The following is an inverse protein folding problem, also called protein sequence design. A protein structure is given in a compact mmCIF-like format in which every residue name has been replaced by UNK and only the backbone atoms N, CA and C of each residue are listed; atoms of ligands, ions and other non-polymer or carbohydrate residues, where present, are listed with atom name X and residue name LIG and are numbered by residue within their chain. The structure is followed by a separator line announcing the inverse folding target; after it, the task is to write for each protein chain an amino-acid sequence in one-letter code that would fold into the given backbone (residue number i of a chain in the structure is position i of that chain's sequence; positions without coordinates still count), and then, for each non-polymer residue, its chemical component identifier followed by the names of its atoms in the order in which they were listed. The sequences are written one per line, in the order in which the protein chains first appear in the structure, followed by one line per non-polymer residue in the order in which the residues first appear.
data_IF_513210977049
#
_entry.id   IF_513210977049
#
_cell.length_a   1.000
_cell.length_b   1.000
_cell.length_c   1.000
_cell.angle_alpha   90.00
_cell.angle_beta   90.00
_cell.angle_gamma   90.00
#
_symmetry.space_group_name_H-M   'P 1'
#
loop_
_entity.id
_entity.type
_entity.pdbx_description
1 polymer ?
#
# COMPACT_ATOMS: atom_id res chain seq x y z
N UNK A 1 3.34 22.45 51.40
CA UNK A 1 4.25 21.72 50.52
C UNK A 1 4.92 21.56 49.16
N UNK A 2 3.50 22.11 48.82
CA UNK A 2 3.79 22.34 46.80
C UNK A 2 5.14 22.67 45.98
N UNK A 3 5.62 23.64 46.90
CA UNK A 3 6.63 24.67 46.42
C UNK A 3 7.99 24.59 46.85
N UNK A 4 8.14 23.03 47.50
CA UNK A 4 9.64 22.45 48.29
C UNK A 4 9.61 21.10 47.10
N UNK A 5 8.20 20.50 46.56
CA UNK A 5 8.27 19.47 45.83
C UNK A 5 9.04 19.70 44.43
N UNK A 6 8.80 21.21 44.05
CA UNK A 6 9.04 21.75 42.80
C UNK A 6 10.47 22.11 42.78
N UNK A 7 11.12 22.76 43.63
CA UNK A 7 12.59 22.65 44.04
C UNK A 7 13.77 21.95 44.10
N UNK A 8 13.25 20.50 44.52
CA UNK A 8 14.10 19.41 44.18
C UNK A 8 13.23 18.57 43.00
N UNK A 9 12.73 19.03 42.39
CA UNK A 9 12.58 18.38 40.75
C UNK A 9 13.19 19.48 40.28
N UNK A 10 13.52 20.55 40.64
CA UNK A 10 13.87 21.85 39.57
C UNK A 10 15.72 21.76 39.76
N UNK A 11 16.30 21.07 40.88
CA UNK A 11 17.50 20.86 41.17
C UNK A 11 18.23 19.84 41.09
N UNK A 12 17.36 19.01 40.42
CA UNK A 12 17.86 17.72 39.58
C UNK A 12 17.84 17.86 38.55
N UNK A 13 17.46 18.62 37.71
CA UNK A 13 17.88 19.08 36.35
C UNK A 13 19.02 19.98 36.50
N UNK A 14 20.04 20.35 36.74
CA UNK A 14 20.67 21.18 36.65
C UNK A 14 22.13 20.65 37.05
N UNK A 15 22.21 19.26 36.55
CA UNK A 15 23.57 18.91 36.84
C UNK A 15 24.31 19.77 35.43
N UNK A 16 25.39 20.36 36.30
CA UNK A 16 26.60 21.21 35.61
C UNK A 16 27.02 20.73 34.31
N UNK A 17 27.02 21.56 33.36
CA UNK A 17 27.36 21.21 31.61
C UNK A 17 29.03 20.75 32.20
N UNK A 18 29.42 19.73 32.40
CA UNK A 18 30.56 19.35 32.51
C UNK A 18 30.97 19.45 31.02
N UNK A 19 31.82 20.69 30.49
CA UNK A 19 31.75 21.27 29.43
C UNK A 19 33.32 20.63 28.79
N UNK A 20 34.01 19.70 29.36
CA UNK A 20 35.41 19.17 29.15
C UNK A 20 34.67 17.21 28.39
N UNK A 21 35.24 17.37 27.50
CA UNK A 21 35.36 15.85 26.58
C UNK A 21 35.91 14.38 27.81
N UNK A 22 35.04 14.17 28.67
CA UNK A 22 35.40 13.21 29.47
C UNK A 22 35.72 11.72 29.66
N UNK A 23 36.51 11.32 29.10
CA UNK A 23 36.85 9.56 28.94
C UNK A 23 37.63 9.08 29.11
N UNK A 24 37.55 8.02 29.82
CA UNK A 24 38.93 6.90 30.51
C UNK A 24 38.85 5.56 29.54
N UNK A 25 39.77 6.10 28.15
CA UNK A 25 39.94 5.32 27.49
C UNK A 25 41.27 3.86 28.04
N UNK A 26 40.63 3.15 28.25
CA UNK A 26 41.42 1.55 28.38
C UNK A 26 41.65 1.13 27.04
N UNK A 27 42.37 1.72 26.24
CA UNK A 27 42.96 1.15 25.01
C UNK A 27 44.05 0.88 24.20
N UNK A 28 44.24 0.63 23.52
CA UNK A 28 45.56 -0.04 23.09
C UNK A 28 45.26 0.19 21.74
N UNK A 29 46.16 1.04 20.96
CA UNK A 29 46.08 1.25 19.48
C UNK A 29 44.25 1.70 18.68
N UNK A 30 43.37 2.13 20.03
CA UNK A 30 42.25 2.23 19.64
C UNK A 30 41.46 0.76 20.28
N UNK A 31 42.22 -0.24 19.91
CA UNK A 31 41.28 -1.22 20.67
C UNK A 31 41.01 -1.53 22.66
N UNK A 32 39.83 -1.43 22.96
CA UNK A 32 40.04 -2.09 24.26
C UNK A 32 38.23 -1.22 24.87
N UNK A 33 38.40 -0.80 26.17
CA UNK A 33 37.13 -0.30 26.73
C UNK A 33 37.22 1.37 26.91
N UNK A 34 36.30 1.80 26.73
CA UNK A 34 35.92 3.52 27.00
C UNK A 34 35.25 3.61 27.85
N UNK A 35 34.55 4.46 28.45
CA UNK A 35 33.88 4.94 29.34
C UNK A 35 33.90 6.64 29.29
N UNK A 36 33.01 6.84 28.86
CA UNK A 36 32.82 8.34 28.37
C UNK A 36 32.34 8.70 26.95
N UNK A 37 33.05 10.13 26.54
CA UNK A 37 32.25 10.58 25.36
C UNK A 37 33.48 10.49 24.35
N UNK A 38 34.32 9.32 24.22
CA UNK A 38 35.21 9.43 23.38
C UNK A 38 34.77 8.94 21.95
N UNK A 39 35.95 9.43 20.92
CA UNK A 39 35.42 9.56 19.32
C UNK A 39 35.92 8.92 18.47
N UNK A 40 36.63 8.05 19.15
CA UNK A 40 36.87 6.52 18.19
C UNK A 40 37.55 5.07 19.11
N UNK A 41 36.60 4.48 18.91
CA UNK A 41 36.63 3.03 19.81
C UNK A 41 36.32 1.82 19.09
N UNK A 42 37.45 0.77 18.99
CA UNK A 42 37.13 -0.60 18.79
C UNK A 42 36.91 -1.36 20.08
N UNK A 43 36.04 -2.21 19.68
CA UNK A 43 35.92 -2.66 21.41
C UNK A 43 34.30 -2.60 21.77
N UNK A 44 34.74 -1.67 23.25
CA UNK A 44 33.45 -1.51 23.92
C UNK A 44 33.16 -0.23 24.28
N UNK A 45 32.46 0.78 24.23
CA UNK A 45 31.82 2.02 24.40
C UNK A 45 31.19 2.04 25.38
N UNK A 46 31.00 2.58 26.65
CA UNK A 46 30.00 2.68 27.32
C UNK A 46 29.97 4.30 27.72
N UNK A 47 29.00 5.01 27.63
CA UNK A 47 28.93 6.55 27.40
C UNK A 47 27.36 7.05 28.06
N UNK A 48 27.42 8.51 29.16
CA UNK A 48 26.28 8.40 29.30
C UNK A 48 25.56 9.38 28.79
N UNK A 49 26.14 9.87 27.57
CA UNK A 49 25.43 10.86 26.72
C UNK A 49 26.23 11.05 25.43
N UNK A 50 25.55 10.58 24.12
CA UNK A 50 26.68 11.46 23.30
C UNK A 50 26.78 12.67 22.33
N UNK A 51 27.89 13.29 22.67
CA UNK A 51 28.22 14.26 22.00
C UNK A 51 28.92 14.91 20.55
N UNK A 52 30.10 14.12 20.84
CA UNK A 52 30.99 13.93 20.11
C UNK A 52 31.38 12.74 19.24
N UNK A 53 30.77 11.57 19.40
CA UNK A 53 31.01 10.31 18.56
C UNK A 53 31.15 10.08 17.30
N UNK A 54 31.91 9.25 16.84
CA UNK A 54 32.34 9.88 15.39
C UNK A 54 32.42 8.40 15.04
N UNK A 55 33.47 7.10 15.46
CA UNK A 55 33.17 5.78 15.01
C UNK A 55 33.45 4.90 16.40
N UNK A 56 32.12 4.10 16.12
CA UNK A 56 32.72 2.24 17.43
C UNK A 56 32.40 1.78 16.15
N UNK A 57 33.91 0.56 16.54
CA UNK A 57 33.71 -0.29 15.69
C UNK A 57 33.38 -2.00 16.62
N UNK A 58 32.37 -2.41 16.98
CA UNK A 58 32.19 -3.36 18.50
C UNK A 58 30.85 -2.77 18.88
N UNK A 59 30.87 -2.87 20.30
CA UNK A 59 29.61 -2.15 21.56
C UNK A 59 29.49 -0.70 21.91
N UNK A 60 28.75 0.03 21.37
CA UNK A 60 28.14 0.84 22.01
C UNK A 60 27.21 1.41 22.86
N UNK A 61 27.27 1.38 23.89
CA UNK A 61 25.69 1.91 24.69
C UNK A 61 25.77 3.01 25.44
N UNK A 62 24.44 3.65 25.46
CA UNK A 62 24.17 5.08 25.72
C UNK A 62 23.54 4.81 27.19
N UNK A 63 23.51 5.86 28.04
CA UNK A 63 22.68 5.50 29.20
C UNK A 63 21.89 6.70 28.83
N UNK A 64 21.63 7.66 28.34
CA UNK A 64 21.08 9.03 27.80
C UNK A 64 20.38 9.31 26.98
N UNK A 65 19.68 10.48 26.20
CA UNK A 65 19.40 10.83 25.38
C UNK A 65 20.02 11.56 24.69
N UNK A 66 20.64 11.52 23.41
CA UNK A 66 22.04 12.05 22.45
C UNK A 66 21.86 13.29 22.38
N UNK A 67 23.13 14.49 22.40
CA UNK A 67 22.59 15.82 22.16
C UNK A 67 21.96 15.66 20.48
N UNK A 68 21.29 16.85 19.99
CA UNK A 68 20.74 16.75 18.74
C UNK A 68 21.61 16.96 17.40
N UNK A 69 23.25 16.76 17.69
CA UNK A 69 23.99 16.22 16.85
C UNK A 69 24.16 14.86 17.03
N UNK A 70 23.51 13.88 16.57
CA UNK A 70 24.46 12.06 17.43
C UNK A 70 25.31 12.31 15.95
N UNK A 71 26.64 13.09 15.80
CA UNK A 71 27.68 12.62 14.78
C UNK A 71 28.23 10.60 14.94
N UNK A 72 28.42 10.30 13.67
CA UNK A 72 29.19 9.29 13.97
C UNK A 72 28.76 7.94 13.40
N UNK A 73 29.22 6.92 13.13
CA UNK A 73 29.15 5.85 12.76
C UNK A 73 29.39 4.17 13.94
N UNK A 74 28.08 3.87 13.99
CA UNK A 74 28.52 2.66 14.31
C UNK A 74 27.98 1.65 13.83
N UNK A 75 29.37 0.38 14.10
CA UNK A 75 29.30 -1.00 13.34
C UNK A 75 29.66 -2.01 14.47
N UNK A 76 28.23 -2.69 14.28
CA UNK A 76 28.16 -3.36 15.61
C UNK A 76 26.94 -3.25 16.02
N UNK A 77 26.67 -2.90 17.09
CA UNK A 77 25.83 -3.13 18.76
C UNK A 77 25.99 -1.90 19.00
N UNK A 78 24.25 -1.33 18.65
CA UNK A 78 24.20 0.36 19.57
C UNK A 78 23.11 0.02 20.32
N UNK A 79 23.19 0.18 21.92
CA UNK A 79 22.52 0.14 22.92
C UNK A 79 22.07 1.09 23.52
N UNK A 80 20.90 1.23 23.91
CA UNK A 80 20.24 2.43 23.95
C UNK A 80 19.37 2.67 25.55
N UNK A 81 19.53 3.42 26.33
CA UNK A 81 18.38 3.80 27.55
C UNK A 81 18.29 5.10 27.53
N UNK A 82 17.60 5.35 27.30
CA UNK A 82 16.29 5.17 26.62
C UNK A 82 16.41 4.88 25.33
N UNK A 83 17.16 5.51 24.44
CA UNK A 83 17.30 5.70 23.39
C UNK A 83 18.56 5.33 23.11
N UNK A 84 18.69 5.11 21.46
CA UNK A 84 20.51 4.87 21.05
C UNK A 84 20.36 5.47 19.29
N UNK A 85 21.10 6.13 19.25
CA UNK A 85 21.24 7.29 17.70
C UNK A 85 22.92 7.48 17.29
N UNK A 86 23.19 7.78 15.57
CA UNK A 86 24.12 7.85 15.08
C UNK A 86 23.91 8.20 13.83
N UNK A 87 24.75 8.61 12.91
CA UNK A 87 24.37 8.96 12.12
C UNK A 87 24.25 7.72 11.05
N UNK A 88 25.04 6.64 11.43
CA UNK A 88 24.95 5.25 10.24
C UNK A 88 25.17 4.15 11.30
N UNK A 89 23.82 3.31 11.21
CA UNK A 89 24.23 2.29 12.30
C UNK A 89 23.82 0.60 11.78
N UNK A 90 25.43 0.17 11.34
CA UNK A 90 25.53 -1.18 10.45
C UNK A 90 25.68 -1.94 11.55
N UNK A 91 24.88 -2.95 11.89
CA UNK A 91 24.69 -4.00 12.67
C UNK A 91 23.26 -4.03 13.63
N UNK A 92 23.22 -4.07 14.86
CA UNK A 92 22.08 -4.44 15.79
C UNK A 92 21.99 -2.77 16.52
N UNK A 93 21.01 -2.51 15.91
CA UNK A 93 20.24 -1.34 17.04
C UNK A 93 19.03 -1.68 17.85
N UNK A 94 19.72 -1.42 19.38
CA UNK A 94 18.61 -1.56 20.64
C UNK A 94 18.31 -0.59 21.44
N UNK A 95 17.24 -0.57 21.62
CA UNK A 95 16.57 0.36 23.04
C UNK A 95 14.95 0.23 23.32
N UNK A 96 15.30 0.41 24.62
CA UNK A 96 14.10 0.44 25.21
C UNK A 96 12.86 1.57 24.44
N UNK A 97 12.77 2.50 24.19
CA UNK A 97 12.41 3.52 23.40
C UNK A 97 12.56 3.95 21.87
N UNK A 98 13.62 4.28 21.51
CA UNK A 98 14.24 4.62 20.14
C UNK A 98 15.23 4.25 19.50
N UNK A 99 15.60 3.50 18.08
CA UNK A 99 16.84 3.66 17.63
C UNK A 99 16.56 4.45 16.42
N UNK A 100 17.47 5.79 16.32
CA UNK A 100 17.34 6.48 15.24
C UNK A 100 18.54 7.04 14.57
N UNK A 101 18.75 6.66 13.56
CA UNK A 101 19.84 6.80 12.21
C UNK A 101 19.30 8.16 11.59
N UNK A 102 20.76 9.13 11.56
CA UNK A 102 19.87 10.48 10.88
C UNK A 102 20.27 10.22 9.49
N UNK A 103 20.64 8.98 9.00
CA UNK A 103 21.27 8.71 7.69
C UNK A 103 20.68 7.53 7.83
N UNK A 104 21.14 6.14 7.49
CA UNK A 104 21.33 4.54 7.14
C UNK A 104 21.52 3.75 8.66
N UNK A 105 20.06 3.10 8.29
CA UNK A 105 20.15 2.39 9.10
C UNK A 105 20.08 0.91 8.54
N UNK A 106 21.17 0.00 8.32
CA UNK A 106 21.41 -1.42 7.99
C UNK A 106 21.79 -2.86 8.96
N UNK A 107 20.93 -3.31 9.27
CA UNK A 107 21.09 -4.33 9.63
C UNK A 107 19.79 -5.11 10.52
N UNK A 108 19.36 -4.84 12.00
CA UNK A 108 18.53 -5.07 12.82
C UNK A 108 18.04 -4.12 13.84
N UNK A 109 17.06 -3.53 13.79
CA UNK A 109 16.75 -2.36 14.25
C UNK A 109 15.51 -2.77 15.31
N UNK A 110 15.34 -2.95 16.97
CA UNK A 110 14.18 -2.87 17.67
C UNK A 110 14.41 -1.80 18.63
N UNK A 111 13.18 -1.10 18.52
CA UNK A 111 13.23 0.73 19.11
C UNK A 111 11.77 -0.16 19.68
N UNK A 112 11.99 -0.22 21.39
CA UNK A 112 10.31 -0.39 21.79
C UNK A 112 9.21 0.48 21.78
N UNK A 113 9.59 1.86 21.57
CA UNK A 113 8.30 2.91 20.65
C UNK A 113 9.06 2.99 19.15
N UNK A 114 9.54 3.28 18.66
CA UNK A 114 10.07 3.54 17.19
C UNK A 114 11.60 2.93 16.68
N UNK A 115 11.09 2.41 15.89
CA UNK A 115 13.13 2.41 14.42
C UNK A 115 12.99 3.10 13.32
N UNK A 116 13.87 4.25 13.73
CA UNK A 116 14.01 4.87 12.04
C UNK A 116 15.59 5.41 11.58
N UNK A 117 14.88 5.81 10.59
CA UNK A 117 16.14 6.51 9.78
C UNK A 117 16.27 7.95 8.98
N UNK A 118 17.16 8.46 8.80
CA UNK A 118 16.69 9.79 8.67
C UNK A 118 16.60 9.71 6.75
N UNK A 119 17.35 8.52 6.05
CA UNK A 119 17.96 8.45 4.58
C UNK A 119 17.25 7.09 4.72
N UNK A 120 17.86 6.08 4.66
CA UNK A 120 17.58 4.01 4.29
C UNK A 120 17.38 3.48 5.42
N UNK A 121 16.52 2.53 5.66
CA UNK A 121 16.45 1.83 6.60
C UNK A 121 16.46 0.29 5.61
N UNK A 122 17.68 -0.97 5.62
CA UNK A 122 18.15 -1.60 5.33
C UNK A 122 18.25 -3.04 6.40
N UNK A 123 16.83 -3.66 6.40
CA UNK A 123 17.05 -5.22 7.18
C UNK A 123 15.89 -5.37 7.59
N UNK A 124 15.93 -6.19 8.98
CA UNK A 124 14.94 -6.17 9.95
C UNK A 124 14.79 -4.51 10.89
N UNK A 125 13.38 -4.13 10.89
CA UNK A 125 13.34 -3.61 11.53
C UNK A 125 11.73 -3.50 12.60
N UNK A 126 11.69 -3.48 14.09
CA UNK A 126 10.86 -3.00 14.59
C UNK A 126 10.53 -1.82 15.88
N UNK A 127 9.42 -1.17 15.39
CA UNK A 127 9.07 -0.62 16.38
C UNK A 127 7.75 -0.39 17.02
N UNK A 128 7.68 -0.19 18.41
CA UNK A 128 6.60 -0.36 19.43
C UNK A 128 5.03 0.09 18.42
N UNK A 129 5.07 1.58 18.32
CA UNK A 129 4.55 2.32 17.65
C UNK A 129 4.49 2.26 16.08
N UNK A 130 6.00 2.30 15.46
CA UNK A 130 6.00 2.43 13.89
C UNK A 130 7.69 2.09 13.87
N UNK A 131 7.59 2.19 12.43
CA UNK A 131 8.88 2.06 11.60
C UNK A 131 9.28 3.15 10.51
N UNK A 132 10.07 3.77 10.45
CA UNK A 132 10.06 5.19 9.03
C UNK A 132 11.12 4.97 8.95
N UNK A 133 11.52 5.52 7.67
CA UNK A 133 12.50 6.28 6.88
C UNK A 133 12.08 7.72 6.13
N UNK A 134 13.25 8.05 5.61
CA UNK A 134 13.06 9.45 5.44
C UNK A 134 13.15 9.51 3.72
N UNK A 135 13.47 7.96 3.00
CA UNK A 135 13.51 7.74 1.91
C UNK A 135 13.30 6.49 1.84
N UNK A 136 14.20 5.35 1.67
CA UNK A 136 14.08 4.42 1.24
C UNK A 136 13.90 2.87 2.36
N UNK A 137 12.41 2.45 2.59
CA UNK A 137 13.17 0.99 3.46
C UNK A 137 13.25 -0.37 2.67
N UNK A 138 13.86 -1.30 2.65
CA UNK A 138 14.41 -2.62 2.15
C UNK A 138 14.60 -3.88 2.92
N UNK A 139 13.47 -4.23 3.11
CA UNK A 139 13.71 -5.72 3.69
C UNK A 139 12.13 -5.99 4.68
N UNK A 140 12.30 -6.49 5.82
CA UNK A 140 10.85 -6.74 6.88
C UNK A 140 11.18 -5.34 8.15
N UNK A 141 9.94 -5.15 8.13
CA UNK A 141 9.31 -3.98 9.48
C UNK A 141 8.01 -4.17 9.56
N UNK A 142 7.89 -4.09 10.85
CA UNK A 142 6.84 -4.36 11.55
C UNK A 142 6.35 -2.93 12.29
N UNK A 143 5.21 -2.36 12.75
CA UNK A 143 4.94 -1.54 13.88
C UNK A 143 3.30 -1.57 13.94
N UNK A 144 3.36 -1.22 15.23
CA UNK A 144 1.64 -1.43 15.74
C UNK A 144 1.23 -0.15 14.92
N UNK A 145 1.27 0.98 15.68
CA UNK A 145 0.20 2.20 14.47
C UNK A 145 1.12 1.89 12.68
N UNK A 146 2.35 2.05 12.33
CA UNK A 146 2.67 2.05 10.87
C UNK A 146 4.15 2.18 10.52
N UNK A 147 4.50 1.69 9.13
CA UNK A 147 5.19 1.45 8.55
C UNK A 147 5.52 2.52 7.32
N UNK A 148 6.36 3.29 6.97
CA UNK A 148 6.82 4.08 6.23
C UNK A 148 8.01 4.80 5.69
N UNK A 149 7.93 4.98 4.49
CA UNK A 149 8.98 5.28 3.77
C UNK A 149 8.47 6.78 2.80
N UNK A 150 9.57 7.56 2.75
CA UNK A 150 9.09 8.72 2.22
C UNK A 150 9.26 8.72 0.81
N UNK A 151 10.09 7.66 0.59
CA UNK A 151 10.32 7.43 -1.25
C UNK A 151 9.60 6.06 -1.53
N UNK A 152 10.54 4.94 -1.15
CA UNK A 152 10.39 3.73 -1.71
C UNK A 152 10.46 2.64 -0.96
N UNK A 153 9.21 1.30 -0.84
CA UNK A 153 9.24 0.37 0.11
C UNK A 153 9.83 -0.78 -0.77
N UNK A 154 10.71 -1.50 -0.50
CA UNK A 154 10.82 -2.72 -1.23
C UNK A 154 10.78 -4.01 -0.02
N UNK A 155 10.19 -4.99 -0.34
CA UNK A 155 9.98 -6.38 1.03
C UNK A 155 8.84 -6.23 1.82
N UNK A 156 8.75 -6.57 3.15
CA UNK A 156 7.28 -7.28 3.40
C UNK A 156 7.11 -5.63 4.75
N UNK A 157 6.37 -5.06 4.86
CA UNK A 157 5.80 -4.12 5.79
C UNK A 157 4.20 -4.22 6.66
N UNK A 158 4.31 -4.47 7.91
CA UNK A 158 3.14 -5.15 8.43
C UNK A 158 2.86 -3.96 9.51
N UNK A 159 1.85 -3.65 9.74
CA UNK A 159 1.48 -2.23 10.47
C UNK A 159 0.03 -2.79 10.67
N UNK A 160 -0.33 -2.19 12.29
CA UNK A 160 -1.79 -2.10 12.74
C UNK A 160 -2.51 -1.19 12.22
N UNK A 161 -2.50 0.19 11.84
CA UNK A 161 -2.86 0.82 11.12
C UNK A 161 -2.72 1.11 9.65
N UNK A 162 -1.26 1.80 8.89
CA UNK A 162 -1.25 2.24 8.02
C UNK A 162 0.53 1.46 7.38
N UNK A 163 0.56 1.13 6.32
CA UNK A 163 1.81 0.85 5.78
C UNK A 163 1.69 1.60 4.30
N UNK A 164 2.66 2.21 4.09
CA UNK A 164 2.83 2.75 2.83
C UNK A 164 4.37 3.84 2.26
N UNK A 165 4.20 4.08 1.35
CA UNK A 165 5.49 4.94 0.75
C UNK A 165 5.32 6.26 0.10
N UNK A 166 5.96 7.08 -0.21
CA UNK A 166 5.76 8.33 -0.78
C UNK A 166 5.61 8.19 -2.66
N UNK A 167 6.36 7.10 -3.16
CA UNK A 167 6.53 6.92 -4.69
C UNK A 167 6.17 5.39 -4.80
N UNK A 168 7.50 4.13 -4.82
CA UNK A 168 6.68 2.98 -5.34
C UNK A 168 7.14 1.95 -4.54
N UNK A 169 6.17 1.00 -4.11
CA UNK A 169 6.11 -0.23 -3.26
C UNK A 169 6.14 -1.88 -4.28
N UNK A 170 7.16 -2.28 -3.94
CA UNK A 170 7.39 -3.97 -4.39
C UNK A 170 7.55 -4.40 -3.19
N UNK A 171 6.76 -5.62 -2.72
CA UNK A 171 6.92 -6.46 -2.57
C UNK A 171 4.89 -6.64 -1.04
N UNK A 172 5.23 -7.38 -0.09
CA UNK A 172 4.02 -7.40 0.57
C UNK A 172 3.67 -6.07 1.83
N UNK A 173 2.44 -5.76 1.37
CA UNK A 173 1.92 -4.92 2.43
C UNK A 173 0.57 -5.43 3.32
N UNK A 174 0.80 -5.66 4.73
CA UNK A 174 -0.77 -6.03 5.56
C UNK A 174 -0.51 -4.79 6.82
N UNK A 175 -1.81 -4.27 6.57
CA UNK A 175 -2.15 -3.10 7.08
C UNK A 175 -3.72 -3.45 7.83
N UNK A 176 -4.18 -2.77 8.79
CA UNK A 176 -5.74 -2.79 9.61
C UNK A 176 -6.24 -1.61 8.63
N UNK A 177 -5.93 -0.87 8.15
CA UNK A 177 -6.88 0.11 7.71
C UNK A 177 -6.48 0.57 6.20
N UNK A 178 -5.00 0.81 6.06
CA UNK A 178 -4.78 1.30 4.61
C UNK A 178 -3.26 0.92 4.46
N UNK A 179 -3.31 0.26 3.03
CA UNK A 179 -1.86 0.04 2.39
C UNK A 179 -1.74 0.76 1.22
N UNK A 180 -0.45 1.60 1.21
CA UNK A 180 -0.78 2.45 -0.31
C UNK A 180 0.54 2.59 -0.64
N UNK A 181 0.92 3.22 -2.00
CA UNK A 181 1.67 3.86 -2.91
C UNK A 181 1.31 5.19 -3.30
N UNK A 182 2.32 5.86 -3.64
CA UNK A 182 1.94 7.37 -4.26
C UNK A 182 2.21 7.46 -5.61
N UNK A 183 3.09 6.58 -6.27
CA UNK A 183 2.77 5.75 -7.65
C UNK A 183 2.45 4.54 -7.92
N UNK A 184 3.80 3.85 -7.80
CA UNK A 184 3.17 2.44 -8.60
C UNK A 184 3.57 0.90 -7.19
N UNK A 185 2.11 -0.09 -7.18
CA UNK A 185 2.08 -0.66 -6.22
C UNK A 185 2.30 -1.78 -6.86
N UNK A 186 3.67 -2.84 -6.60
CA UNK A 186 3.94 -4.30 -7.21
C UNK A 186 3.82 -5.26 -6.45
N UNK A 187 2.74 -6.25 -6.40
CA UNK A 187 3.09 -7.61 -5.16
C UNK A 187 1.59 -7.69 -4.68
N UNK A 188 2.03 -7.68 -3.66
CA UNK A 188 0.78 -7.94 -2.47
C UNK A 188 0.51 -6.98 -1.60
N UNK A 189 -0.89 -6.59 -1.37
CA UNK A 189 -1.48 -5.82 -0.92
C UNK A 189 -2.68 -6.50 0.14
N UNK A 190 -2.73 -6.42 1.45
CA UNK A 190 -4.18 -6.97 2.33
C UNK A 190 -4.71 -5.62 2.94
N UNK A 191 -5.31 -5.35 3.09
CA UNK A 191 -5.92 -4.16 4.53
C UNK A 191 -6.94 -4.40 4.69
N UNK A 192 -8.18 -3.83 6.11
CA UNK A 192 -9.18 -4.01 6.45
C UNK A 192 -9.85 -2.63 6.09
N UNK A 193 -9.45 -1.45 5.69
CA UNK A 193 -10.21 -0.88 4.88
C UNK A 193 -9.48 -0.51 2.89
N UNK A 194 -8.84 -0.11 2.85
CA UNK A 194 -8.06 0.60 1.31
C UNK A 194 -7.34 0.17 1.15
N UNK A 195 -7.08 -0.50 -0.13
CA UNK A 195 -5.26 -0.65 -0.97
C UNK A 195 -5.37 -0.05 -2.34
N UNK A 196 -4.53 0.37 -2.64
CA UNK A 196 -4.45 1.14 -3.90
C UNK A 196 -3.07 1.91 -3.95
N UNK A 197 -3.00 2.51 -5.40
CA UNK A 197 -1.86 2.95 -5.43
C UNK A 197 -2.16 4.22 -6.44
N UNK A 198 -1.23 6.06 -6.41
CA UNK A 198 -2.01 6.51 -7.44
C UNK A 198 -1.77 6.82 -8.75
N UNK A 199 -1.08 5.52 -9.24
CA UNK A 199 -0.77 5.37 -10.23
C UNK A 199 -1.33 4.06 -11.15
N UNK A 200 -0.02 3.04 -11.36
CA UNK A 200 -0.55 1.61 -11.74
C UNK A 200 -0.15 0.34 -9.84
N UNK A 201 -0.93 -0.37 -10.10
CA UNK A 201 -1.08 -2.00 -9.76
C UNK A 201 -1.07 -2.57 -10.10
N UNK A 202 0.38 -3.69 -10.05
CA UNK A 202 0.05 -4.76 -10.50
C UNK A 202 0.48 -5.86 -9.25
N UNK A 203 -0.39 -7.12 -9.20
CA UNK A 203 -0.37 -8.08 -8.04
C UNK A 203 -1.81 -8.66 -7.97
N UNK A 204 -1.75 -8.46 -6.48
CA UNK A 204 -3.04 -9.08 -5.72
C UNK A 204 -3.42 -8.30 -4.54
N UNK A 205 -4.29 -7.56 -4.48
CA UNK A 205 -5.05 -7.02 -4.05
C UNK A 205 -6.20 -6.94 -3.37
N UNK A 206 -6.13 -7.07 -1.91
CA UNK A 206 -7.45 -7.60 -1.04
C UNK A 206 -7.46 -6.58 -0.05
N UNK A 207 -8.70 -6.10 -0.20
CA UNK A 207 -9.00 -5.21 1.12
C UNK A 207 -10.82 -4.85 1.19
N UNK A 208 -11.21 -4.21 2.79
CA UNK A 208 -12.56 -4.70 3.47
C UNK A 208 -13.22 -3.57 2.64
N UNK A 209 -13.11 -2.67 2.19
CA UNK A 209 -13.57 -1.84 1.40
C UNK A 209 -13.74 -1.49 -0.03
N UNK A 210 -12.45 -0.28 -0.11
CA UNK A 210 -12.14 -0.34 -1.44
C UNK A 210 -10.75 -0.43 -2.40
N UNK A 211 -10.50 -0.97 -2.97
CA UNK A 211 -9.41 -1.36 -3.90
C UNK A 211 -8.88 -0.56 -5.47
N UNK A 212 -8.05 -0.61 -5.44
CA UNK A 212 -7.75 0.04 -6.77
C UNK A 212 -6.59 1.00 -7.21
N UNK A 213 -6.43 1.54 -8.38
CA UNK A 213 -5.49 2.37 -8.66
C UNK A 213 -6.29 3.31 -9.69
N UNK A 214 -4.93 4.46 -9.45
CA UNK A 214 -5.49 6.08 -10.41
C UNK A 214 -5.76 5.71 -11.86
N UNK A 215 -4.66 4.86 -12.60
CA UNK A 215 -4.51 4.40 -14.11
C UNK A 215 -4.85 2.95 -13.88
N UNK A 216 -3.90 2.36 -14.05
CA UNK A 216 -4.12 1.14 -14.53
C UNK A 216 -3.56 -0.22 -13.05
N UNK A 217 -4.64 -1.04 -13.44
CA UNK A 217 -4.80 -1.85 -12.20
C UNK A 217 -4.40 -3.61 -13.13
N UNK A 218 -3.59 -4.01 -13.22
CA UNK A 218 -3.56 -5.59 -13.30
C UNK A 218 -3.25 -6.86 -12.43
N UNK A 219 -3.91 -7.58 -12.28
CA UNK A 219 -3.97 -8.95 -11.61
C UNK A 219 -5.24 -9.29 -11.02
N UNK A 220 -5.21 -9.69 -9.57
CA UNK A 220 -6.25 -10.00 -8.88
C UNK A 220 -6.86 -9.14 -7.26
N UNK A 221 -7.87 -8.34 -8.02
CA UNK A 221 -8.22 -7.22 -6.77
C UNK A 221 -9.88 -7.37 -6.38
N UNK A 222 -9.87 -7.88 -4.74
CA UNK A 222 -10.86 -8.49 -4.23
C UNK A 222 -11.18 -7.27 -3.13
N UNK A 223 -12.10 -6.74 -3.32
CA UNK A 223 -12.93 -5.62 -2.22
C UNK A 223 -14.09 -5.83 -1.71
N UNK A 224 -14.86 -5.16 -0.56
CA UNK A 224 -15.75 -5.26 0.40
C UNK A 224 -16.94 -4.69 -0.84
N UNK A 225 -16.62 -3.05 -0.85
CA UNK A 225 -16.96 -2.31 -2.08
C UNK A 225 -16.92 -2.10 -3.14
N UNK A 226 -15.57 -1.88 -3.48
CA UNK A 226 -15.53 -1.98 -5.41
C UNK A 226 -14.14 -2.09 -5.47
N UNK A 227 -14.16 -2.12 -6.49
CA UNK A 227 -12.58 -2.70 -7.42
C UNK A 227 -12.54 -1.28 -8.59
N UNK A 228 -11.74 -0.40 -8.49
CA UNK A 228 -11.88 0.56 -9.75
C UNK A 228 -10.12 1.00 -10.34
N UNK A 229 -10.22 0.85 -11.49
CA UNK A 229 -9.28 1.92 -12.03
C UNK A 229 -9.38 2.87 -12.75
N UNK A 230 -8.53 3.77 -12.79
CA UNK A 230 -8.79 5.09 -13.64
C UNK A 230 -8.90 5.03 -15.06
N UNK A 231 -8.13 3.88 -15.80
CA UNK A 231 -7.89 3.69 -17.10
C UNK A 231 -8.49 2.46 -17.18
N UNK A 232 -7.08 0.90 -17.02
CA UNK A 232 -7.60 0.02 -17.46
C UNK A 232 -7.71 -0.86 -16.31
N UNK A 233 -8.65 -1.80 -16.20
CA UNK A 233 -8.59 -2.96 -15.29
C UNK A 233 -8.67 -4.63 -15.88
N UNK A 234 -7.16 -4.39 -15.74
CA UNK A 234 -7.03 -6.26 -16.07
C UNK A 234 -6.82 -7.61 -15.29
N UNK A 235 -7.61 -8.54 -15.45
CA UNK A 235 -7.49 -9.93 -14.84
C UNK A 235 -8.26 -10.55 -14.21
N UNK A 236 -8.71 -10.62 -13.08
CA UNK A 236 -9.52 -11.05 -11.65
C UNK A 236 -10.06 -9.79 -10.78
N UNK A 237 -11.10 -9.24 -10.90
CA UNK A 237 -11.72 -8.51 -9.80
C UNK A 237 -13.12 -8.71 -9.35
N UNK A 238 -13.28 -8.63 -7.87
CA UNK A 238 -14.20 -8.45 -7.32
C UNK A 238 -15.04 -8.05 -5.94
N UNK A 239 -15.61 -6.85 -6.81
CA UNK A 239 -16.33 -5.87 -5.51
C UNK A 239 -17.77 -6.23 -5.09
N UNK A 240 -17.60 -5.65 -3.84
CA UNK A 240 -19.07 -6.39 -3.12
C UNK A 240 -20.54 -5.40 -3.84
N UNK A 241 -20.21 -4.25 -4.22
CA UNK A 241 -21.29 -3.13 -5.16
C UNK A 241 -20.66 -3.23 -6.48
N UNK A 242 -19.36 -3.03 -6.97
CA UNK A 242 -18.97 -1.91 -7.91
C UNK A 242 -17.18 -2.87 -8.79
N UNK A 243 -17.42 -3.59 -9.77
CA UNK A 243 -16.24 -2.99 -10.27
C UNK A 243 -16.16 -2.32 -12.06
N UNK A 244 -15.22 -1.51 -11.55
CA UNK A 244 -15.22 -0.56 -12.79
C UNK A 244 -13.79 0.00 -13.35
N UNK A 245 -14.29 0.54 -14.22
CA UNK A 245 -12.78 1.27 -15.18
C UNK A 245 -12.71 1.90 -16.16
N UNK A 246 -12.11 3.00 -16.53
CA UNK A 246 -12.46 4.76 -17.19
C UNK A 246 -12.14 3.95 -18.94
N UNK A 247 -11.60 2.80 -19.11
CA UNK A 247 -11.24 2.62 -20.37
C UNK A 247 -11.55 1.56 -20.63
N UNK A 248 -10.82 0.24 -20.09
CA UNK A 248 -10.74 -0.75 -20.63
C UNK A 248 -11.18 -1.99 -19.42
N UNK A 249 -11.68 -2.70 -19.24
CA UNK A 249 -12.32 -3.99 -18.48
C UNK A 249 -11.75 -5.34 -19.19
N UNK A 250 -10.97 -5.84 -18.92
CA UNK A 250 -10.41 -7.35 -19.60
C UNK A 250 -10.43 -7.94 -18.34
N UNK A 251 -10.76 -9.13 -18.57
CA UNK A 251 -10.99 -10.21 -17.63
C UNK A 251 -12.10 -10.93 -17.18
N UNK A 252 -12.23 -11.83 -16.07
CA UNK A 252 -13.38 -12.10 -15.04
C UNK A 252 -13.31 -10.31 -14.41
N UNK A 253 -14.56 -9.97 -13.93
CA UNK A 253 -14.89 -8.94 -13.27
C UNK A 253 -16.62 -8.98 -12.55
N UNK A 254 -16.58 -9.35 -11.64
CA UNK A 254 -17.98 -9.57 -10.67
C UNK A 254 -18.29 -8.76 -10.09
N UNK A 255 -19.73 -7.98 -9.35
CA UNK A 255 -19.84 -7.36 -8.69
C UNK A 255 -21.28 -7.41 -8.13
N UNK A 256 -21.70 -7.27 -6.86
CA UNK A 256 -23.08 -7.37 -6.56
C UNK A 256 -24.05 -6.32 -6.80
N UNK A 257 -23.66 -5.17 -7.36
CA UNK A 257 -24.54 -4.03 -8.14
C UNK A 257 -24.31 -4.37 -9.25
N UNK A 258 -23.16 -3.44 -9.77
CA UNK A 258 -22.99 -3.12 -11.41
C UNK A 258 -21.48 -3.65 -11.83
N UNK A 259 -21.02 -4.18 -12.83
CA UNK A 259 -19.76 -4.07 -13.29
C UNK A 259 -19.62 -2.87 -15.08
N UNK A 260 -19.16 -2.30 -15.24
CA UNK A 260 -19.15 -0.97 -15.99
C UNK A 260 -17.78 -0.60 -16.57
N UNK A 261 -17.76 -0.05 -18.13
CA UNK A 261 -16.39 0.10 -18.33
C UNK A 261 -16.72 0.74 -20.07
N UNK A 262 -15.91 1.43 -20.31
CA UNK A 262 -15.91 1.90 -22.11
C UNK A 262 -15.97 0.82 -22.89
N UNK A 263 -14.91 -0.11 -22.70
CA UNK A 263 -14.47 -1.40 -23.22
C UNK A 263 -14.14 -2.35 -22.75
N UNK A 264 -15.46 -3.39 -22.65
CA UNK A 264 -15.34 -4.50 -22.09
C UNK A 264 -14.75 -5.73 -22.97
N UNK A 265 -13.46 -6.59 -22.38
CA UNK A 265 -13.49 -7.79 -22.84
C UNK A 265 -13.37 -8.99 -22.00
N UNK A 266 -14.15 -9.71 -22.20
CA UNK A 266 -14.03 -10.78 -21.22
C UNK A 266 -15.53 -11.35 -20.37
N UNK A 267 -15.54 -11.85 -19.08
CA UNK A 267 -17.00 -11.98 -18.34
C UNK A 267 -17.52 -11.00 -17.53
N UNK A 268 -18.22 -10.57 -17.73
CA UNK A 268 -18.52 -10.12 -16.14
C UNK A 268 -19.78 -10.72 -15.78
N UNK A 269 -20.10 -10.41 -14.77
CA UNK A 269 -21.23 -11.11 -13.70
C UNK A 269 -21.52 -9.89 -12.28
N UNK A 270 -23.01 -9.62 -12.62
CA UNK A 270 -23.49 -8.84 -11.61
C UNK A 270 -24.71 -8.99 -11.04
N UNK A 271 -25.29 -8.94 -10.03
CA UNK A 271 -26.44 -8.89 -9.36
C UNK A 271 -27.38 -8.18 -10.28
N UNK A 272 -27.25 -7.20 -10.32
CA UNK A 272 -28.18 -5.83 -10.87
C UNK A 272 -27.67 -5.49 -12.44
N UNK A 273 -26.63 -4.97 -12.78
CA UNK A 273 -26.51 -4.14 -13.65
C UNK A 273 -25.24 -4.38 -14.53
N UNK A 274 -24.64 -4.09 -15.87
CA UNK A 274 -23.81 -4.56 -16.68
C UNK A 274 -23.79 -3.52 -17.73
N UNK A 275 -22.81 -2.76 -18.15
CA UNK A 275 -22.52 -2.16 -19.29
C UNK A 275 -21.68 -1.58 -19.89
N UNK A 276 -21.16 -1.14 -21.00
CA UNK A 276 -20.11 -0.26 -21.99
C UNK A 276 -20.93 0.26 -22.93
N UNK A 277 -19.30 0.73 -23.51
CA UNK A 277 -19.43 1.33 -24.85
C UNK A 277 -19.83 0.29 -26.22
N UNK A 278 -18.29 -0.61 -26.06
CA UNK A 278 -17.76 -1.19 -27.09
C UNK A 278 -17.53 -3.01 -25.84
N UNK A 279 -18.55 -3.89 -26.05
CA UNK A 279 -18.44 -5.01 -25.14
C UNK A 279 -18.24 -5.81 -25.58
N UNK A 280 -16.90 -6.77 -25.81
CA UNK A 280 -17.45 -8.05 -25.93
C UNK A 280 -17.27 -9.11 -24.94
N UNK A 281 -18.38 -9.87 -24.83
CA UNK A 281 -18.31 -10.31 -23.35
C UNK A 281 -19.27 -11.45 -23.68
N UNK A 282 -19.43 -12.07 -22.25
CA UNK A 282 -20.28 -13.15 -22.08
C UNK A 282 -20.65 -11.39 -20.47
N UNK A 283 -22.19 -11.70 -20.62
CA UNK A 283 -22.60 -10.60 -19.63
C UNK A 283 -23.72 -11.19 -19.29
N UNK A 284 -23.73 -11.46 -17.61
CA UNK A 284 -24.49 -11.89 -16.75
C UNK A 284 -25.19 -11.22 -15.81
N UNK A 285 -26.53 -10.13 -15.92
CA UNK A 285 -26.63 -9.39 -15.09
C UNK A 285 -28.51 -8.93 -15.01
N UNK A 286 -28.54 -9.69 -13.91
CA UNK A 286 -30.73 -9.81 -14.02
C UNK A 286 -31.09 -9.06 -14.43
N UNK A 287 -31.06 -7.59 -13.83
CA UNK A 287 -31.52 -6.47 -14.13
C UNK A 287 -31.73 -6.05 -15.23
N UNK A 288 -30.29 -5.77 -16.00
CA UNK A 288 -30.74 -4.27 -16.94
C UNK A 288 -29.01 -4.04 -17.39
N UNK A 289 -28.81 -4.79 -18.62
CA UNK A 289 -28.13 -4.28 -19.60
C UNK A 289 -27.83 -3.42 -20.36
N UNK A 290 -26.82 -2.90 -20.96
CA UNK A 290 -27.21 -1.49 -21.23
C UNK A 290 -25.42 -1.90 -22.17
N UNK A 291 -25.31 -1.32 -23.60
CA UNK A 291 -24.61 -0.55 -24.58
C UNK A 291 -24.79 0.99 -25.24
N UNK A 292 -23.90 1.86 -24.89
CA UNK A 292 -24.06 3.15 -25.19
C UNK A 292 -24.91 3.50 -26.72
N UNK A 293 -24.99 4.67 -27.01
CA UNK A 293 -25.38 5.58 -28.39
C UNK A 293 -23.83 5.36 -29.61
N UNK A 294 -24.19 4.28 -30.11
CA UNK A 294 -23.08 4.41 -31.18
C UNK A 294 -21.90 2.96 -30.72
N UNK A 295 -21.94 2.53 -29.59
CA UNK A 295 -21.20 1.33 -29.55
C UNK A 295 -21.16 -0.19 -29.67
N UNK A 296 -20.89 -1.20 -29.57
CA UNK A 296 -20.90 -2.44 -29.75
C UNK A 296 -21.18 -3.35 -28.79
N UNK A 297 -22.17 -4.62 -28.91
CA UNK A 297 -21.61 -5.65 -28.15
C UNK A 297 -21.96 -6.87 -29.13
N UNK A 298 -20.80 -7.41 -28.70
CA UNK A 298 -20.50 -8.42 -29.11
C UNK A 298 -20.49 -9.90 -28.42
N UNK A 299 -21.49 -10.93 -28.27
CA UNK A 299 -21.25 -11.88 -27.33
C UNK A 299 -22.46 -12.73 -26.60
N UNK A 300 -22.43 -12.72 -25.54
CA UNK A 300 -23.85 -12.97 -24.88
C UNK A 300 -24.42 -12.48 -24.05
N UNK A 301 -25.25 -11.61 -23.90
CA UNK A 301 -26.19 -11.06 -22.47
C UNK A 301 -26.95 -11.87 -22.24
N UNK A 302 -27.57 -11.68 -20.61
CA UNK A 302 -28.25 -12.87 -19.89
C UNK A 302 -28.63 -11.58 -19.14
N UNK A 303 -30.04 -10.69 -19.29
CA UNK A 303 -30.72 -9.82 -18.31
C UNK A 303 -32.07 -9.82 -18.54
N UNK A 304 -32.92 -9.73 -17.61
CA UNK A 304 -34.26 -9.26 -17.82
C UNK A 304 -34.77 -7.92 -19.08
N UNK A 305 -33.86 -6.57 -18.91
CA UNK A 305 -33.84 -5.97 -20.25
C UNK A 305 -32.30 -5.67 -20.40
N UNK A 306 -32.31 -6.04 -22.19
CA UNK A 306 -31.40 -6.07 -22.65
C UNK A 306 -30.98 -4.54 -23.86
N UNK A 307 -30.61 -3.55 -23.30
CA UNK A 307 -30.80 -2.25 -24.47
C UNK A 307 -29.33 -1.83 -24.94
N UNK A 308 -29.27 -2.26 -26.61
CA UNK A 308 -27.86 -1.78 -26.93
C UNK A 308 -28.47 -0.49 -28.02
N UNK A 309 -27.85 0.26 -27.56
CA UNK A 309 -28.16 1.73 -28.09
C UNK A 309 -26.70 1.65 -29.54
N UNK A 310 -26.56 0.60 -30.11
CA UNK A 310 -25.51 0.79 -31.17
C UNK A 310 -25.65 -0.51 -32.19
N UNK A 311 -25.03 -1.53 -32.33
CA UNK A 311 -24.60 -2.69 -33.22
C UNK A 311 -24.77 -3.95 -32.16
N UNK A 312 -25.75 -5.18 -32.16
CA UNK A 312 -25.93 -6.14 -31.70
C UNK A 312 -25.32 -7.14 -32.27
N UNK A 313 -24.06 -7.42 -32.20
CA UNK A 313 -23.54 -9.18 -32.85
C UNK A 313 -23.75 -10.53 -31.63
N UNK A 314 -24.12 -11.45 -31.81
CA UNK A 314 -24.32 -12.48 -31.03
C UNK A 314 -25.42 -12.49 -30.65
N UNK A 315 -25.54 -13.04 -28.64
CA UNK A 315 -27.05 -13.21 -28.64
C UNK A 315 -27.80 -12.54 -27.20
N UNK A 316 -28.73 -11.82 -27.26
CA UNK A 316 -28.88 -11.49 -26.00
C UNK A 316 -30.43 -12.43 -25.39
N UNK A 317 -30.83 -12.55 -24.29
CA UNK A 317 -31.12 -12.99 -23.50
C UNK A 317 -31.88 -12.08 -22.26
N UNK A 318 -33.50 -12.01 -22.60
CA UNK A 318 -34.63 -11.55 -21.82
C UNK A 318 -35.83 -11.10 -21.85
N UNK A 319 -36.10 -10.65 -20.87
CA UNK A 319 -37.76 -10.24 -20.96
C UNK A 319 -38.25 -9.39 -22.33
N UNK A 320 -37.29 -8.35 -22.29
CA UNK A 320 -36.71 -7.14 -23.39
C UNK A 320 -35.84 -7.13 -23.55
N UNK A 321 -35.49 -7.26 -25.18
CA UNK A 321 -34.41 -7.07 -25.48
C UNK A 321 -34.47 -5.83 -26.93
N UNK A 322 -33.80 -4.79 -26.93
CA UNK A 322 -33.91 -3.51 -27.31
C UNK A 322 -32.36 -3.29 -28.50
N UNK A 323 -32.26 -3.71 -29.46
CA UNK A 323 -31.16 -3.22 -30.45
C UNK A 323 -31.40 -1.87 -31.75
N UNK A 324 -31.11 -0.87 -31.96
CA UNK A 324 -31.04 -0.34 -32.84
C UNK A 324 -30.40 -0.89 -34.16
N UNK A 325 -29.30 -1.57 -34.00
CA UNK A 325 -28.85 -2.93 -35.34
C UNK A 325 -28.42 -3.74 -34.66
N UNK A 326 -29.88 -4.95 -35.57
CA UNK A 326 -29.37 -6.22 -34.94
C UNK A 326 -28.53 -6.81 -36.16
N UNK A 327 -27.63 -7.87 -35.59
CA UNK A 327 -26.88 -8.80 -36.36
C UNK A 327 -26.44 -9.99 -35.65
N UNK A 328 -27.34 -10.78 -35.28
CA UNK A 328 -27.94 -11.84 -34.21
C UNK A 328 -28.94 -12.31 -33.63
N UNK A 329 -29.05 -13.07 -32.74
CA UNK A 329 -30.19 -13.65 -32.15
C UNK A 329 -30.77 -12.77 -30.89
N UNK A 330 -31.89 -12.80 -30.65
CA UNK A 330 -32.70 -11.94 -29.49
C UNK A 330 -33.93 -13.35 -28.91
N UNK A 331 -34.14 -13.61 -28.03
CA UNK A 331 -35.04 -14.42 -26.96
C UNK A 331 -35.44 -13.81 -25.39
N UNK A 332 -36.41 -13.49 -25.69
CA UNK A 332 -37.30 -12.62 -25.32
C UNK A 332 -39.02 -12.62 -25.35
N UNK A 333 -39.47 -12.16 -24.56
CA UNK A 333 -40.90 -11.83 -24.42
C UNK A 333 -40.99 -10.88 -25.53
N UNK A 334 -40.36 -9.74 -25.15
CA UNK A 334 -40.48 -8.64 -26.48
C UNK A 334 -39.12 -8.17 -27.40
N UNK A 335 -38.81 -8.70 -28.15
CA UNK A 335 -37.52 -8.25 -28.93
C UNK A 335 -37.86 -7.14 -29.93
N UNK A 336 -36.90 -6.18 -30.34
CA UNK A 336 -37.24 -5.16 -30.65
C UNK A 336 -36.05 -4.98 -31.54
N UNK A 337 -35.66 -4.89 -32.78
CA UNK A 337 -34.74 -4.32 -33.29
C UNK A 337 -35.03 -3.02 -34.80
N UNK A 338 -34.65 -2.09 -34.37
CA UNK A 338 -35.08 -0.79 -35.19
C UNK A 338 -34.42 -0.60 -36.64
N UNK A 339 -33.85 -1.64 -36.89
CA UNK A 339 -32.62 -1.69 -38.16
C UNK A 339 -33.96 -2.46 -39.65
N UNK A 340 -34.50 -2.90 -38.75
CA UNK A 340 -35.66 -3.96 -39.96
C UNK A 340 -36.82 -3.22 -40.54
N UNK A 341 -37.14 -3.16 -41.58
CA UNK A 341 -38.40 -2.54 -42.13
C UNK A 341 -39.47 -2.81 -42.21
N UNK A 342 -39.37 -4.84 -41.96
CA UNK A 342 -40.79 -5.65 -41.47
C UNK A 342 -39.77 -6.71 -40.20
N UNK A 343 -40.92 -6.38 -39.31
CA UNK A 343 -40.81 -7.65 -38.10
C UNK A 343 -40.02 -7.12 -37.03
N UNK A 344 -40.03 -5.53 -37.00
CA UNK A 344 -38.83 -4.64 -35.85
C UNK A 344 -39.41 -5.22 -34.75
N UNK A 345 -40.67 -5.31 -34.01
CA UNK A 345 -40.98 -5.81 -33.04
C UNK A 345 -41.71 -7.42 -33.00
N UNK A 346 -40.62 -8.61 -32.50
CA UNK A 346 -41.29 -10.06 -32.46
C UNK A 346 -41.54 -10.70 -31.21
N UNK A 347 -42.36 -11.25 -30.98
CA UNK A 347 -42.49 -11.71 -29.51
C UNK A 347 -41.60 -12.98 -29.30
N UNK A 348 -40.99 -13.77 -28.72
CA UNK A 348 -40.26 -14.72 -28.19
C UNK A 348 -38.84 -15.29 -28.87
N UNK A 349 -38.92 -14.42 -29.89
CA UNK A 349 -37.12 -14.58 -30.76
C UNK A 349 -37.38 -13.47 -31.79
N UNK A 350 -35.88 -12.61 -32.56
CA UNK A 350 -36.02 -12.32 -33.05
C UNK A 350 -34.32 -12.57 -33.78
N UNK A 351 -34.13 -12.70 -35.08
CA UNK A 351 -33.04 -12.46 -35.70
C UNK A 351 -32.92 -11.70 -36.45
N UNK A 352 -31.28 -11.17 -36.89
CA UNK A 352 -31.09 -10.70 -38.10
C UNK A 352 -29.22 -11.12 -38.57
N UNK A 353 -28.96 -11.24 -39.82
CA UNK A 353 -28.07 -11.25 -40.08
C UNK A 353 -26.78 -9.62 -40.68
#
# INVERSE_FOLDING_TARGET
MTRFLSLVVFSLLFVAPATGQDSIDLMVDGVGLSIGDSKEVTGLRLNFRDRAMRRVTGINATIWLPYNNHGGDVRGIALGLPSTGADNITGIGSALMAVAANEDAKGIMFGGVTAGAGNDLMGLAAGGLGVGAGRDIKGIVTGSLGAGAGRNLEGIAVAGLGVGAGNDVKGILVAGLGAGAGNDLVGIAVSGVGAGAGRDVTGIIVSGFGAGAGRDATGIIISGLGTGAGRNLTGISIGGLGTGAGDTLRGLHIAGLGVGGTNVRGVMVSGLTAGGHDVYALSIAPAYFSVDHGGKMRGLSVSSYNRIQGEQKGVTIGILNYARKLSGYQIGLINVASNKDRFRIMPFFNFAR
#
